data_IF_200986419663
#
_entry.id   IF_200986419663
#
_cell.length_a   1.000
_cell.length_b   1.000
_cell.length_c   1.000
_cell.angle_alpha   90.00
_cell.angle_beta   90.00
_cell.angle_gamma   90.00
#
_symmetry.space_group_name_H-M   'P 1'
#
loop_
_entity.id
_entity.type
_entity.pdbx_description
1 polymer ?
#
# COMPACT_ATOMS: atom_id res chain seq x y z
N UNK A 1 2.55 46.57 49.78
CA UNK A 1 1.85 45.64 48.24
C UNK A 1 3.03 45.61 47.16
N UNK A 2 3.37 44.61 46.71
CA UNK A 2 4.32 44.03 45.82
C UNK A 2 4.01 45.10 44.66
N UNK A 3 4.71 46.14 44.18
CA UNK A 3 4.63 46.28 42.91
C UNK A 3 4.67 45.34 41.87
N UNK A 4 3.98 45.85 40.12
CA UNK A 4 3.70 44.68 39.67
C UNK A 4 4.90 44.44 38.33
N UNK A 5 6.42 45.78 38.72
CA UNK A 5 7.45 44.95 38.61
C UNK A 5 8.02 43.98 39.22
N UNK A 6 7.43 43.91 40.53
CA UNK A 6 8.63 42.95 41.83
C UNK A 6 7.97 41.63 41.27
N UNK A 7 6.76 41.47 40.63
CA UNK A 7 5.91 40.18 40.70
C UNK A 7 6.18 39.98 39.14
N UNK A 8 6.82 40.88 38.23
CA UNK A 8 6.73 40.43 36.94
C UNK A 8 8.33 39.70 36.83
N UNK A 9 9.55 40.49 37.90
CA UNK A 9 11.10 40.32 37.93
C UNK A 9 10.89 38.89 38.71
N UNK A 10 9.51 38.51 39.77
CA UNK A 10 10.26 37.43 40.47
C UNK A 10 9.75 36.07 39.76
N UNK A 11 8.68 36.32 38.91
CA UNK A 11 8.25 35.27 37.82
C UNK A 11 9.39 34.92 36.84
N UNK A 12 10.35 35.84 36.57
CA UNK A 12 11.44 35.47 35.22
C UNK A 12 12.54 34.88 36.16
N UNK A 13 12.62 35.49 36.79
CA UNK A 13 13.78 34.38 37.67
C UNK A 13 12.92 32.90 37.95
N UNK A 14 11.84 32.67 38.58
CA UNK A 14 11.27 31.48 38.64
C UNK A 14 11.51 30.74 37.26
N UNK A 15 11.49 30.95 36.21
CA UNK A 15 10.93 30.51 34.84
C UNK A 15 12.42 30.19 34.01
N UNK A 16 14.03 31.24 34.35
CA UNK A 16 14.72 31.01 34.10
C UNK A 16 15.55 29.95 35.37
N UNK A 17 15.26 29.80 36.66
CA UNK A 17 15.59 28.61 36.82
C UNK A 17 15.61 27.59 36.66
N UNK A 18 13.50 27.05 36.61
CA UNK A 18 13.47 25.81 36.01
C UNK A 18 14.24 25.82 34.74
N UNK A 19 14.15 26.36 33.90
CA UNK A 19 14.83 25.98 32.41
C UNK A 19 16.26 25.86 32.64
N UNK A 20 17.04 26.18 33.33
CA UNK A 20 18.22 25.81 34.00
C UNK A 20 18.65 24.26 34.56
N UNK A 21 17.15 24.04 34.85
CA UNK A 21 17.36 22.60 35.68
C UNK A 21 16.62 21.42 35.10
N UNK A 22 15.64 21.71 33.80
CA UNK A 22 15.31 21.13 32.72
C UNK A 22 15.02 21.19 31.81
N UNK A 23 16.08 21.82 31.38
CA UNK A 23 16.28 22.38 30.02
C UNK A 23 14.92 23.02 28.85
N UNK A 24 13.95 22.84 29.42
CA UNK A 24 12.78 23.28 28.54
C UNK A 24 12.13 24.35 29.26
N UNK A 25 11.21 24.82 28.67
CA UNK A 25 10.36 25.80 29.27
C UNK A 25 9.11 25.06 30.19
N UNK A 26 8.89 26.39 31.06
CA UNK A 26 7.88 26.00 32.22
C UNK A 26 6.54 25.02 31.84
N UNK A 27 5.73 25.13 30.41
CA UNK A 27 4.71 25.25 29.90
C UNK A 27 4.75 23.35 29.44
N UNK A 28 6.09 23.17 28.66
CA UNK A 28 6.91 21.72 28.85
C UNK A 28 6.88 20.92 29.75
N UNK A 29 7.59 21.48 30.76
CA UNK A 29 7.51 20.67 32.17
C UNK A 29 6.39 20.17 32.78
N UNK A 30 5.64 21.17 32.64
CA UNK A 30 4.03 20.85 33.18
C UNK A 30 3.70 20.00 32.68
N UNK A 31 3.36 19.97 31.25
CA UNK A 31 2.90 18.44 30.21
C UNK A 31 3.42 17.62 30.61
N UNK A 32 4.82 17.39 30.25
CA UNK A 32 5.55 16.12 30.89
C UNK A 32 5.01 15.49 31.85
N UNK A 33 5.20 16.25 32.83
CA UNK A 33 4.96 15.19 34.35
C UNK A 33 3.86 15.10 34.37
N UNK A 34 2.34 15.94 34.02
CA UNK A 34 1.15 15.48 34.02
C UNK A 34 0.91 14.03 32.88
N UNK A 35 2.02 14.08 31.70
CA UNK A 35 1.40 12.97 30.62
C UNK A 35 2.37 11.86 31.49
N UNK A 36 3.11 12.34 32.30
CA UNK A 36 3.76 11.06 33.03
C UNK A 36 3.58 10.99 34.25
N UNK A 37 2.39 11.44 35.17
CA UNK A 37 1.64 10.69 36.06
C UNK A 37 0.37 10.37 35.40
N UNK A 38 -0.12 10.83 34.49
CA UNK A 38 -1.05 10.02 33.83
C UNK A 38 -0.77 8.47 33.05
N UNK A 39 0.61 8.23 32.55
CA UNK A 39 1.17 7.04 31.89
C UNK A 39 1.53 6.35 33.24
N UNK A 40 1.43 6.75 33.86
CA UNK A 40 1.86 5.92 35.34
C UNK A 40 0.47 5.05 36.13
N UNK A 41 -0.45 5.89 35.89
CA UNK A 41 -1.76 5.68 36.79
C UNK A 41 -2.49 4.62 35.62
N UNK A 42 -2.05 5.02 33.99
CA UNK A 42 -2.69 4.04 33.30
C UNK A 42 -2.09 2.59 33.31
N UNK A 43 -0.85 2.66 33.78
CA UNK A 43 -0.22 1.19 33.53
C UNK A 43 -0.73 0.13 35.06
N UNK A 44 -1.11 0.72 36.05
CA UNK A 44 -2.23 0.15 37.10
C UNK A 44 -3.28 -0.02 37.09
N UNK A 45 -4.15 0.59 36.25
CA UNK A 45 -5.61 0.70 36.12
C UNK A 45 -5.96 0.10 34.80
N UNK A 46 -5.06 0.40 33.28
CA UNK A 46 -5.40 -0.62 32.32
C UNK A 46 -4.58 -1.88 32.23
N UNK A 47 -5.41 -2.67 32.42
CA UNK A 47 -4.94 -4.13 31.96
C UNK A 47 -5.34 -3.98 30.36
N UNK A 48 -4.10 -3.90 29.40
CA UNK A 48 -3.90 -4.15 28.69
C UNK A 48 -3.68 -5.51 28.40
N UNK A 49 -4.79 -6.22 27.61
CA UNK A 49 -4.64 -7.87 27.46
C UNK A 49 -3.25 -7.92 26.43
N UNK A 50 -2.40 -8.61 27.04
CA UNK A 50 -1.19 -8.54 26.27
C UNK A 50 -1.49 -8.85 25.10
N UNK A 51 -1.24 -8.21 24.14
CA UNK A 51 -1.64 -8.73 22.74
C UNK A 51 -0.96 -9.50 22.09
N UNK A 52 -0.98 -10.67 22.79
CA UNK A 52 -0.62 -12.06 21.46
C UNK A 52 -1.61 -12.02 20.37
N UNK A 53 -2.45 -10.70 20.16
CA UNK A 53 -2.89 -10.65 18.90
C UNK A 53 -0.87 -10.50 18.06
N UNK A 54 -0.10 -11.44 18.05
CA UNK A 54 0.71 -12.00 16.53
C UNK A 54 -0.62 -12.19 15.70
N UNK A 55 -0.62 -10.71 15.26
CA UNK A 55 -1.73 -10.53 14.44
C UNK A 55 -1.40 -11.51 13.16
N UNK A 56 -2.42 -12.92 12.84
CA UNK A 56 -2.05 -13.43 11.50
C UNK A 56 -1.30 -12.78 10.42
N UNK A 57 -1.35 -11.66 10.15
CA UNK A 57 -1.09 -10.84 9.03
C UNK A 57 0.46 -10.78 9.53
N UNK A 58 1.08 -10.20 11.09
CA UNK A 58 2.22 -10.11 11.26
C UNK A 58 3.16 -11.65 10.85
N UNK A 59 2.53 -12.60 11.13
CA UNK A 59 3.38 -14.28 10.98
C UNK A 59 3.39 -14.11 9.57
N UNK A 60 2.48 -14.01 8.42
CA UNK A 60 2.33 -14.10 7.12
C UNK A 60 3.35 -13.01 6.78
N UNK A 61 3.50 -11.86 7.13
CA UNK A 61 4.16 -10.72 6.31
C UNK A 61 5.92 -11.06 6.82
N UNK A 62 6.12 -11.31 8.08
CA UNK A 62 7.31 -12.38 8.09
C UNK A 62 8.26 -13.51 7.02
N UNK A 63 7.07 -13.99 6.56
CA UNK A 63 7.59 -15.01 5.80
C UNK A 63 8.19 -14.42 4.49
N UNK A 64 6.45 -13.67 4.05
CA UNK A 64 6.36 -12.86 2.79
C UNK A 64 7.35 -12.20 2.15
N UNK A 65 7.89 -11.24 3.32
CA UNK A 65 8.62 -10.28 3.29
C UNK A 65 10.25 -10.79 3.68
N UNK A 66 10.20 -11.52 3.86
CA UNK A 66 11.54 -12.86 4.14
C UNK A 66 12.72 -12.30 2.81
N UNK A 67 13.87 -11.87 2.91
CA UNK A 67 15.13 -11.78 2.29
C UNK A 67 15.38 -12.41 1.54
N UNK A 68 14.92 -13.96 1.72
CA UNK A 68 15.41 -15.28 0.79
C UNK A 68 14.27 -16.15 0.79
N UNK A 69 12.86 -15.93 1.43
CA UNK A 69 11.70 -16.25 1.05
C UNK A 69 10.64 -15.49 -0.07
N UNK A 70 11.29 -14.12 0.42
CA UNK A 70 10.33 -13.30 -0.69
C UNK A 70 10.31 -13.32 -2.34
N UNK A 71 11.68 -13.69 -2.69
CA UNK A 71 11.90 -13.54 -3.86
C UNK A 71 10.69 -15.14 -4.27
N UNK A 72 11.39 -15.95 -4.12
CA UNK A 72 10.61 -17.26 -4.14
C UNK A 72 9.66 -16.79 -4.24
N UNK A 73 8.67 -16.47 -3.26
CA UNK A 73 6.97 -16.70 -3.18
C UNK A 73 7.10 -15.94 -4.20
N UNK A 74 7.50 -14.35 -4.25
CA UNK A 74 6.79 -13.86 -5.09
C UNK A 74 6.77 -14.25 -6.81
N UNK A 75 8.04 -14.71 -7.43
CA UNK A 75 7.93 -15.30 -8.50
C UNK A 75 7.14 -16.35 -8.48
N UNK A 76 6.82 -17.45 -7.56
CA UNK A 76 5.47 -17.60 -7.17
C UNK A 76 4.63 -17.33 -7.61
N UNK A 77 3.79 -16.75 -6.69
CA UNK A 77 2.55 -15.73 -6.88
C UNK A 77 2.26 -15.34 -8.38
N UNK A 78 3.81 -14.73 -9.12
CA UNK A 78 3.42 -14.07 -10.02
C UNK A 78 3.57 -15.00 -11.28
N UNK A 79 4.08 -16.23 -11.28
CA UNK A 79 3.58 -17.40 -12.23
C UNK A 79 2.54 -17.19 -12.07
N UNK A 80 1.88 -17.60 -11.07
CA UNK A 80 0.18 -17.92 -10.41
C UNK A 80 -0.72 -17.23 -11.06
N UNK A 81 -0.09 -16.05 -11.06
CA UNK A 81 -1.29 -15.00 -11.83
C UNK A 81 -0.87 -15.31 -13.48
N UNK A 82 0.24 -15.03 -13.94
CA UNK A 82 -0.21 -15.47 -14.92
C UNK A 82 -0.70 -16.29 -15.87
N UNK A 83 -0.37 -17.68 -14.87
CA UNK A 83 -1.15 -19.02 -15.21
C UNK A 83 -2.81 -18.82 -15.29
N UNK A 84 -2.99 -18.05 -14.28
CA UNK A 84 -4.55 -17.58 -14.03
C UNK A 84 -5.02 -16.75 -15.06
N UNK A 85 -4.71 -15.90 -15.55
CA UNK A 85 -4.68 -14.75 -16.41
C UNK A 85 -4.81 -15.32 -17.62
N UNK A 86 -3.89 -16.25 -18.17
CA UNK A 86 -3.76 -16.36 -19.33
C UNK A 86 -4.50 -18.22 -19.55
N UNK A 87 -4.49 -18.91 -18.72
CA UNK A 87 -5.49 -19.58 -18.98
C UNK A 87 -7.56 -19.64 -18.81
N UNK A 88 -7.19 -18.37 -17.74
CA UNK A 88 -8.89 -17.37 -17.88
C UNK A 88 -9.21 -17.02 -19.04
N UNK A 89 -7.84 -16.54 -19.80
CA UNK A 89 -8.56 -15.44 -21.26
C UNK A 89 -8.22 -16.34 -22.70
N UNK A 90 -7.69 -17.66 -22.12
CA UNK A 90 -8.10 -18.55 -23.46
C UNK A 90 -9.54 -18.55 -24.21
N UNK A 91 -10.50 -18.92 -23.41
CA UNK A 91 -11.78 -19.23 -24.16
C UNK A 91 -12.13 -17.64 -24.63
N UNK A 92 -12.01 -16.83 -24.05
CA UNK A 92 -12.33 -15.31 -24.44
C UNK A 92 -11.57 -15.41 -25.69
N UNK A 93 -10.46 -15.11 -25.97
CA UNK A 93 -9.55 -15.00 -26.94
C UNK A 93 -9.83 -16.02 -28.15
N UNK A 94 -10.00 -17.30 -27.86
CA UNK A 94 -10.75 -18.34 -29.01
C UNK A 94 -12.55 -17.44 -29.22
N UNK A 95 -13.25 -17.28 -28.78
CA UNK A 95 -14.31 -16.29 -29.27
C UNK A 95 -14.11 -15.47 -29.91
N UNK A 96 -12.46 -14.55 -29.81
CA UNK A 96 -12.71 -13.49 -30.18
C UNK A 96 -12.20 -13.97 -31.96
N UNK A 97 -11.10 -15.34 -31.84
CA UNK A 97 -10.22 -15.14 -33.03
C UNK A 97 -11.21 -15.82 -34.17
N UNK A 98 -12.52 -16.81 -33.15
CA UNK A 98 -13.43 -17.05 -34.07
C UNK A 98 -14.31 -16.45 -34.60
N UNK A 99 -13.90 -14.94 -34.45
CA UNK A 99 -15.44 -13.74 -34.43
C UNK A 99 -14.46 -12.94 -36.07
N UNK A 100 -12.97 -13.19 -35.82
CA UNK A 100 -12.51 -12.82 -37.16
C UNK A 100 -12.23 -13.54 -37.51
N UNK A 101 -12.40 -14.58 -37.68
CA UNK A 101 -12.32 -16.17 -38.60
C UNK A 101 -13.30 -15.68 -39.61
N UNK A 102 -14.71 -15.94 -38.78
CA UNK A 102 -15.67 -15.12 -39.27
C UNK A 102 -15.91 -14.45 -40.88
N UNK A 103 -15.12 -13.22 -40.25
CA UNK A 103 -14.96 -11.88 -41.52
C UNK A 103 -14.44 -12.08 -41.76
N UNK A 104 -13.10 -13.15 -41.95
CA UNK A 104 -11.89 -12.93 -42.50
C UNK A 104 -12.07 -13.96 -44.24
N UNK A 105 -12.98 -14.95 -43.28
CA UNK A 105 -13.96 -16.28 -44.74
C UNK A 105 -14.79 -15.33 -46.05
N UNK A 106 -15.19 -14.43 -45.12
CA UNK A 106 -16.12 -13.38 -45.80
C UNK A 106 -15.72 -12.36 -46.60
N UNK A 107 -14.85 -11.63 -46.28
CA UNK A 107 -14.02 -11.02 -46.92
C UNK A 107 -13.33 -11.76 -48.43
N UNK A 108 -12.81 -12.77 -48.30
CA UNK A 108 -11.61 -13.58 -49.03
C UNK A 108 -13.41 -13.92 -50.30
N UNK A 109 -14.37 -13.53 -49.71
CA UNK A 109 -15.72 -13.66 -51.81
C UNK A 109 -15.58 -12.76 -52.15
N UNK A 110 -14.84 -11.64 -51.69
CA UNK A 110 -14.61 -9.91 -52.59
C UNK A 110 -14.18 -9.93 -53.63
N UNK A 111 -15.00 -9.62 -55.25
CA UNK A 111 -14.09 -9.57 -56.13
C UNK A 111 -13.54 -8.16 -56.44
N UNK A 112 -12.41 -7.81 -56.92
CA UNK A 112 -11.40 -9.00 -57.65
C UNK A 112 -10.71 -9.49 -56.54
N UNK A 113 -10.13 -11.15 -56.66
CA UNK A 113 -9.59 -11.77 -56.06
C UNK A 113 -8.51 -11.47 -55.07
N UNK A 114 -8.15 -10.64 -55.68
CA UNK A 114 -6.58 -10.01 -55.49
C UNK A 114 -6.75 -9.17 -53.64
N UNK A 115 -8.44 -8.20 -53.90
CA UNK A 115 -8.46 -7.45 -52.88
C UNK A 115 -8.99 -7.86 -52.12
N UNK A 116 -10.04 -9.31 -52.06
CA UNK A 116 -10.59 -9.86 -51.25
C UNK A 116 -9.30 -10.86 -50.40
N UNK A 117 -8.32 -11.47 -51.12
CA UNK A 117 -7.24 -12.06 -50.31
C UNK A 117 -6.85 -10.83 -49.60
N UNK A 118 -6.28 -9.52 -50.03
CA UNK A 118 -5.58 -8.73 -48.93
C UNK A 118 -6.45 -8.52 -47.80
N UNK A 119 -7.67 -7.99 -47.99
CA UNK A 119 -8.41 -8.08 -46.91
C UNK A 119 -8.92 -8.98 -45.79
N UNK A 120 -9.14 -10.21 -46.32
CA UNK A 120 -9.31 -11.08 -45.44
C UNK A 120 -7.90 -11.98 -45.07
N UNK A 121 -7.51 -12.13 -45.41
CA UNK A 121 -5.94 -12.94 -45.35
C UNK A 121 -4.93 -12.08 -44.96
N UNK A 122 -4.75 -11.24 -45.38
CA UNK A 122 -3.64 -10.02 -45.06
C UNK A 122 -4.63 -9.44 -44.10
N UNK A 123 -5.16 -8.43 -44.21
CA UNK A 123 -5.76 -7.25 -42.47
C UNK A 123 -6.41 -7.88 -42.10
N UNK A 124 -7.27 -9.18 -41.78
CA UNK A 124 -8.09 -8.88 -40.55
C UNK A 124 -7.48 -10.41 -40.13
N UNK A 125 -6.82 -11.41 -41.01
CA UNK A 125 -6.34 -12.22 -40.28
C UNK A 125 -4.59 -12.12 -39.78
N UNK A 126 -4.38 -10.85 -40.04
CA UNK A 126 -2.80 -10.83 -39.46
C UNK A 126 -3.32 -10.28 -37.86
N UNK A 127 -4.47 -8.72 -38.19
CA UNK A 127 -5.10 -8.43 -36.60
C UNK A 127 -5.30 -9.60 -35.81
N UNK A 128 -5.90 -10.62 -36.25
CA UNK A 128 -6.75 -11.43 -35.41
C UNK A 128 -5.51 -12.19 -34.71
N UNK A 129 -3.92 -12.41 -35.34
CA UNK A 129 -2.89 -12.72 -34.64
C UNK A 129 -2.25 -12.47 -33.73
N UNK A 130 -2.18 -11.13 -33.20
CA UNK A 130 -1.51 -10.60 -32.17
C UNK A 130 -2.99 -10.03 -30.83
#
# INVERSE_FOLDING_TARGET
>A
MLTNEEILRAKDRALAHLRSIYGDDAETIIADRRYGFISGVLKDVVKKPAIERLAWSDKIDRVIVNRWLGIPIFLAVMYGMFQFTFTLSAPLMDWISAGFDFIAVRAVGISPEWLGSLIGNGIIGGVGTV
#
